data_IF_718323077247
#
_entry.id   IF_718323077247
#
_cell.length_a   1.000
_cell.length_b   1.000
_cell.length_c   1.000
_cell.angle_alpha   90.00
_cell.angle_beta   90.00
_cell.angle_gamma   90.00
#
_symmetry.space_group_name_H-M   'P 1'
#
loop_
_entity.id
_entity.type
_entity.pdbx_description
1 polymer ?
#
# COMPACT_ATOMS: atom_id res chain seq x y z
N UNK A 1 4.66 4.32 -3.60
CA UNK A 1 4.12 5.09 -3.80
C UNK A 1 2.81 4.23 -3.11
N UNK A 2 2.04 4.88 -2.51
CA UNK A 2 0.98 4.65 -1.43
C UNK A 2 -0.67 4.28 -2.17
N UNK A 3 -1.00 3.72 -3.04
CA UNK A 3 -2.59 3.68 -3.55
C UNK A 3 -3.24 3.30 -2.23
N UNK A 4 -3.48 2.70 -1.47
CA UNK A 4 -4.11 2.57 -0.39
C UNK A 4 -3.72 3.93 0.54
N UNK A 5 -4.39 5.09 -0.20
CA UNK A 5 -3.90 6.66 0.69
C UNK A 5 -4.52 6.52 2.07
N UNK A 6 -5.58 5.49 2.29
CA UNK A 6 -6.28 6.44 3.92
C UNK A 6 -5.02 5.60 4.69
N UNK A 7 -4.01 4.57 4.52
CA UNK A 7 -2.78 4.63 5.68
C UNK A 7 -1.52 5.20 5.36
N UNK A 8 -1.85 6.83 5.32
CA UNK A 8 -1.12 7.46 5.39
C UNK A 8 -0.05 8.03 6.50
N UNK A 9 -1.03 7.54 7.62
CA UNK A 9 -0.28 7.88 9.13
C UNK A 9 0.47 6.69 9.15
N UNK A 10 0.85 5.67 8.24
CA UNK A 10 1.66 4.69 8.22
C UNK A 10 2.91 5.87 7.55
N UNK A 11 2.43 5.93 5.91
CA UNK A 11 3.59 6.49 5.49
C UNK A 11 4.16 7.31 6.21
N UNK A 12 3.51 8.39 6.54
CA UNK A 12 4.03 9.61 7.86
C UNK A 12 5.11 9.22 8.54
N UNK A 13 4.50 8.15 9.27
CA UNK A 13 5.62 7.74 10.41
C UNK A 13 7.18 7.24 9.80
N UNK A 14 6.81 6.87 8.67
CA UNK A 14 7.57 6.33 7.83
C UNK A 14 9.04 7.38 7.69
N UNK A 15 8.08 8.13 6.68
CA UNK A 15 8.90 9.26 6.27
C UNK A 15 9.84 10.16 7.62
N UNK A 16 9.08 10.05 8.77
CA UNK A 16 9.57 11.41 9.63
C UNK A 16 10.70 10.58 10.08
N UNK A 17 10.77 9.29 10.42
CA UNK A 17 11.46 8.21 11.11
C UNK A 17 12.80 8.21 9.98
N UNK A 18 12.66 8.23 8.74
CA UNK A 18 13.58 8.24 8.10
C UNK A 18 14.54 9.35 7.82
N UNK A 19 13.67 10.50 8.21
CA UNK A 19 14.08 11.86 8.26
C UNK A 19 13.82 12.82 7.02
N UNK A 20 13.11 12.03 6.35
CA UNK A 20 12.52 12.64 4.93
C UNK A 20 11.63 14.15 5.05
N UNK A 21 10.56 14.03 6.63
CA UNK A 21 9.93 14.79 7.10
C UNK A 21 10.53 15.41 8.45
N UNK A 22 11.09 16.48 8.59
CA UNK A 22 11.45 16.85 9.95
C UNK A 22 10.43 16.82 10.94
N UNK A 23 8.66 17.00 10.78
CA UNK A 23 8.00 17.64 11.51
C UNK A 23 7.77 16.27 12.38
N UNK A 24 6.98 16.05 13.23
CA UNK A 24 6.22 14.85 14.05
C UNK A 24 5.36 14.77 13.35
N UNK A 25 4.52 13.98 12.52
CA UNK A 25 3.04 13.83 12.37
C UNK A 25 2.33 13.81 12.96
N UNK A 26 2.34 12.71 14.13
CA UNK A 26 1.48 12.46 15.42
C UNK A 26 0.97 14.15 16.17
N UNK A 27 1.71 14.87 15.89
CA UNK A 27 1.02 16.31 16.66
C UNK A 27 0.38 17.35 16.08
N UNK A 28 0.17 16.89 14.85
CA UNK A 28 -0.67 17.43 13.96
C UNK A 28 -2.00 16.84 13.20
N UNK A 29 -1.28 15.41 12.50
CA UNK A 29 -2.35 14.36 11.77
C UNK A 29 -4.04 14.90 12.07
N UNK A 30 -4.88 15.11 10.92
CA UNK A 30 -5.95 15.38 11.17
C UNK A 30 -6.71 16.44 11.80
N UNK A 31 -5.79 17.41 12.19
CA UNK A 31 -6.48 18.89 12.29
C UNK A 31 -6.26 19.74 11.26
N UNK A 32 -7.02 20.39 11.05
CA UNK A 32 -7.63 22.21 10.58
C UNK A 32 -6.12 22.33 10.28
N UNK A 33 -6.02 22.21 8.61
CA UNK A 33 -5.04 23.47 8.07
C UNK A 33 -3.58 22.33 8.15
N UNK A 34 -3.21 21.49 8.59
CA UNK A 34 -2.54 20.13 8.56
C UNK A 34 -1.97 19.70 7.57
N UNK A 35 -1.30 19.56 6.84
CA UNK A 35 -0.73 18.80 6.09
C UNK A 35 -0.88 17.29 5.84
N UNK A 36 -0.44 16.91 7.18
CA UNK A 36 -1.02 15.08 7.41
C UNK A 36 -2.43 15.05 7.71
N UNK A 37 -2.99 14.73 6.39
CA UNK A 37 -4.12 14.23 6.42
C UNK A 37 -4.37 12.81 6.53
N UNK A 38 -5.78 12.43 6.15
CA UNK A 38 -5.88 10.75 5.79
C UNK A 38 -5.69 10.50 5.07
N UNK A 39 -5.14 11.09 3.91
CA UNK A 39 -4.76 10.58 2.68
C UNK A 39 -3.46 11.32 2.12
N UNK A 40 -2.27 10.49 1.68
CA UNK A 40 -1.25 11.92 1.34
C UNK A 40 -1.10 13.06 0.35
N UNK A 41 -0.77 13.77 1.14
CA UNK A 41 -0.60 14.86 0.27
C UNK A 41 0.72 15.20 -0.12
N UNK A 42 0.61 15.10 -1.59
CA UNK A 42 1.96 15.77 -2.48
C UNK A 42 2.95 17.45 -2.31
N UNK A 43 2.27 18.04 -1.13
CA UNK A 43 2.71 19.00 -0.65
C UNK A 43 3.90 18.73 0.61
N UNK A 44 3.59 17.48 0.60
CA UNK A 44 5.08 16.92 1.68
C UNK A 44 6.62 16.12 1.36
N UNK A 45 6.98 16.58 1.80
CA UNK A 45 8.65 16.05 1.03
C UNK A 45 8.24 14.28 0.87
N UNK A 46 8.64 13.78 -0.09
CA UNK A 46 8.81 12.36 -0.22
C UNK A 46 7.59 11.72 -0.58
N UNK A 47 6.75 12.56 -1.01
CA UNK A 47 5.34 12.06 -1.81
C UNK A 47 4.73 12.78 -2.46
N UNK A 48 5.44 11.88 -3.75
CA UNK A 48 5.39 12.45 -5.38
C UNK A 48 3.75 12.71 -5.63
N UNK A 49 2.76 12.43 -5.34
CA UNK A 49 1.44 12.20 -5.77
C UNK A 49 0.43 12.18 -4.61
N UNK A 50 -0.81 13.12 -5.06
CA UNK A 50 -1.94 13.17 -3.93
C UNK A 50 -2.30 11.70 -4.13
N UNK A 51 -2.82 10.94 -3.40
CA UNK A 51 -3.68 9.64 -3.33
C UNK A 51 -4.88 9.70 -2.41
N UNK A 52 -5.73 8.81 -2.36
CA UNK A 52 -7.18 8.34 -1.72
C UNK A 52 -8.47 8.15 -2.61
N UNK A 53 -8.47 8.40 -3.77
CA UNK A 53 -8.98 7.28 -4.43
C UNK A 53 -8.29 6.68 -4.97
N UNK A 54 -9.11 5.21 -4.19
CA UNK A 54 -8.31 3.84 -4.61
C UNK A 54 -8.32 3.97 -6.18
N UNK A 55 -7.11 2.74 -6.36
CA UNK A 55 -6.76 2.43 -7.91
C UNK A 55 -5.83 3.26 -8.57
N UNK A 56 -5.91 4.61 -7.81
CA UNK A 56 -5.27 5.92 -8.89
C UNK A 56 -3.80 5.43 -8.65
N UNK A 57 -2.99 5.18 -7.59
CA UNK A 57 -1.61 5.19 -6.75
C UNK A 57 -0.84 4.37 -7.89
N UNK A 58 -1.19 3.23 -8.53
CA UNK A 58 -1.12 2.26 -9.09
C UNK A 58 -0.67 2.64 -11.01
N UNK A 59 -1.12 3.51 -11.30
CA UNK A 59 -0.69 3.59 -12.84
C UNK A 59 0.13 4.51 -12.58
N UNK A 60 -0.16 5.66 -11.88
CA UNK A 60 1.05 6.67 -11.11
C UNK A 60 2.28 6.14 -10.90
N UNK A 61 2.40 4.73 -10.78
CA UNK A 61 3.89 4.24 -10.06
C UNK A 61 3.80 3.16 -11.25
N UNK A 62 3.42 2.75 -12.20
CA UNK A 62 3.70 1.77 -13.86
C UNK A 62 4.09 3.21 -14.26
N UNK A 63 3.51 4.33 -14.05
CA UNK A 63 3.83 5.47 -15.76
C UNK A 63 4.79 5.87 -15.35
N UNK A 64 5.09 6.17 -14.05
CA UNK A 64 6.70 6.40 -13.64
C UNK A 64 7.63 5.78 -14.28
N UNK A 65 7.67 4.17 -13.46
CA UNK A 65 8.49 3.17 -14.10
C UNK A 65 8.62 2.93 -15.55
N UNK A 66 7.65 3.58 -16.69
CA UNK A 66 7.99 3.64 -17.60
C UNK A 66 8.85 4.53 -18.20
N UNK A 67 8.13 5.74 -17.70
CA UNK A 67 9.12 6.91 -17.99
C UNK A 67 10.66 7.06 -17.50
N UNK A 68 11.03 6.26 -16.07
CA UNK A 68 12.42 5.93 -15.86
C UNK A 68 12.56 5.10 -17.06
N UNK A 69 12.31 4.06 -17.35
CA UNK A 69 12.90 3.03 -18.34
C UNK A 69 12.55 4.15 -19.77
N UNK A 70 12.27 4.98 -20.18
CA UNK A 70 12.08 5.36 -22.01
C UNK A 70 13.64 6.71 -21.82
N UNK A 71 13.62 7.00 -20.34
CA UNK A 71 14.90 7.95 -19.81
C UNK A 71 16.36 7.28 -19.92
N UNK A 72 16.11 5.84 -19.77
CA UNK A 72 17.64 5.07 -19.66
C UNK A 72 18.22 5.38 -18.30
N UNK A 73 17.67 6.05 -17.42
CA UNK A 73 17.87 6.57 -15.92
C UNK A 73 18.38 5.62 -14.95
N UNK A 74 17.39 4.42 -15.23
CA UNK A 74 16.80 3.41 -14.34
C UNK A 74 15.98 4.04 -13.25
N UNK A 75 15.59 2.96 -12.61
CA UNK A 75 14.56 3.63 -11.35
C UNK A 75 13.55 1.94 -11.72
N UNK A 76 12.64 2.10 -10.15
CA UNK A 76 11.77 0.69 -9.81
C UNK A 76 10.77 1.55 -9.39
N UNK A 77 9.26 1.52 -9.94
CA UNK A 77 8.38 1.98 -9.31
C UNK A 77 7.92 0.97 -8.52
N UNK A 78 7.16 1.50 -7.26
CA UNK A 78 6.58 0.46 -6.17
C UNK A 78 5.40 1.21 -5.72
N UNK A 79 4.29 0.12 -5.76
CA UNK A 79 3.25 0.67 -5.90
C UNK A 79 2.43 -0.43 -3.99
N UNK A 80 2.21 0.09 -2.88
CA UNK A 80 1.30 -0.61 -2.33
C UNK A 80 0.40 0.00 -1.84
N UNK A 81 -0.64 -1.28 -2.27
CA UNK A 81 -2.42 -1.45 -2.65
C UNK A 81 -3.10 -2.35 -1.65
N UNK A 82 -4.23 -2.39 -1.39
CA UNK A 82 -4.50 -3.23 -0.40
C UNK A 82 -5.75 -4.03 -1.54
N UNK A 83 -6.12 -5.48 -0.40
CA UNK A 83 -6.48 -6.71 -1.32
C UNK A 83 -8.34 -5.69 -2.25
N UNK A 84 -9.07 -5.08 -0.80
CA UNK A 84 -9.99 -4.59 -1.58
C UNK A 84 -9.72 -3.08 -2.37
N UNK A 85 -9.22 -2.58 -2.50
CA UNK A 85 -8.63 -1.30 -4.13
C UNK A 85 -8.91 -2.87 -4.91
N UNK A 86 -7.86 -4.42 -5.15
CA UNK A 86 -8.75 -5.07 -6.30
C UNK A 86 -9.83 -4.89 -6.80
N UNK A 87 -11.02 -4.24 -6.27
CA UNK A 87 -12.17 -4.36 -6.82
C UNK A 87 -12.40 -3.31 -8.19
N UNK A 88 -11.51 -2.19 -7.75
CA UNK A 88 -11.48 -1.31 -8.48
C UNK A 88 -10.70 -1.28 -10.11
N UNK A 89 -11.29 -1.35 -11.06
CA UNK A 89 -11.08 -1.53 -12.36
C UNK A 89 -9.92 -1.17 -12.83
N UNK A 90 -9.48 0.64 -12.79
CA UNK A 90 -8.59 0.23 -13.35
C UNK A 90 -7.35 -0.17 -12.33
N UNK A 91 -6.95 -1.04 -12.01
CA UNK A 91 -6.15 -1.59 -11.74
C UNK A 91 -5.79 -2.74 -12.49
N UNK A 92 -6.77 -3.69 -13.03
CA UNK A 92 -6.72 -4.24 -13.99
C UNK A 92 -6.14 -3.64 -15.35
N UNK A 93 -6.63 -2.64 -15.50
CA UNK A 93 -6.49 -1.55 -17.09
C UNK A 93 -4.88 -1.34 -16.49
N UNK A 94 -4.86 -1.26 -15.42
CA UNK A 94 -3.11 -0.90 -14.91
C UNK A 94 -2.33 -2.22 -15.56
N UNK A 95 -2.75 -3.54 -14.87
CA UNK A 95 -1.67 -4.46 -15.27
C UNK A 95 -1.63 -4.75 -16.72
N UNK A 96 -3.25 -4.48 -17.66
CA UNK A 96 -2.90 -4.65 -18.57
C UNK A 96 -1.80 -4.08 -19.46
N UNK A 97 -1.71 -2.83 -19.28
CA UNK A 97 -0.67 -1.60 -20.14
C UNK A 97 0.74 -2.00 -19.22
N UNK A 98 0.61 -2.46 -18.26
CA UNK A 98 1.98 -2.79 -17.95
C UNK A 98 3.00 -3.88 -18.63
N UNK A 99 1.73 -5.20 -18.56
CA UNK A 99 2.31 -6.23 -19.72
C UNK A 99 2.33 -5.60 -21.36
N UNK A 100 1.77 -5.05 -21.50
CA UNK A 100 1.69 -4.70 -22.84
C UNK A 100 2.87 -3.50 -23.71
N UNK A 101 3.32 -3.03 -22.46
CA UNK A 101 4.11 -2.28 -22.87
C UNK A 101 5.62 -2.47 -21.71
N UNK A 102 5.88 -4.39 -21.56
CA UNK A 102 6.81 -4.84 -20.38
C UNK A 102 7.08 -3.57 -20.03
N UNK A 103 6.65 -3.49 -18.49
CA UNK A 103 7.25 -2.49 -17.45
C UNK A 103 7.71 -3.39 -16.43
N UNK A 104 8.47 -4.24 -16.81
CA UNK A 104 9.33 -5.14 -15.98
C UNK A 104 9.80 -4.36 -14.37
N UNK A 105 10.22 -3.24 -14.54
CA UNK A 105 10.71 -2.47 -13.43
C UNK A 105 9.55 -1.68 -12.92
N UNK A 106 8.56 -2.50 -12.71
CA UNK A 106 6.87 -1.69 -11.69
C UNK A 106 6.95 -3.14 -10.62
N UNK A 107 6.76 -2.98 -9.60
CA UNK A 107 5.98 -3.89 -8.30
C UNK A 107 4.84 -3.23 -7.95
N UNK A 108 4.21 -3.98 -7.74
CA UNK A 108 2.91 -3.81 -7.10
C UNK A 108 2.34 -5.14 -5.71
N UNK A 109 2.85 -4.16 -4.66
CA UNK A 109 2.64 -4.92 -3.20
C UNK A 109 1.23 -4.94 -2.96
N UNK A 110 0.42 -6.05 -2.99
CA UNK A 110 -0.85 -5.85 -2.14
C UNK A 110 -1.05 -6.68 -0.99
N UNK A 111 -1.33 -5.97 0.07
CA UNK A 111 -1.71 -6.11 1.22
C UNK A 111 -2.99 -6.62 1.70
N UNK A 112 -2.93 -7.96 1.80
CA UNK A 112 -4.24 -8.91 1.52
C UNK A 112 -4.12 -9.56 3.25
N UNK A 113 -5.25 -8.74 3.69
CA UNK A 113 -5.68 -8.70 4.84
C UNK A 113 -6.98 -8.96 5.39
N UNK A 114 -7.80 -9.22 4.12
CA UNK A 114 -9.15 -9.89 4.15
C UNK A 114 -10.01 -8.76 4.32
N UNK A 115 -10.28 -7.21 4.85
CA UNK A 115 -11.02 -6.30 5.64
C UNK A 115 -10.56 -5.11 4.76
N UNK A 116 -12.03 -4.90 4.09
CA UNK A 116 -12.31 -3.34 3.16
C UNK A 116 -13.01 -2.73 4.40
N UNK A 117 -13.65 -1.81 3.76
CA UNK A 117 -14.84 -0.43 4.79
C UNK A 117 -15.72 -1.26 5.60
N UNK A 118 -16.44 -1.73 4.60
CA UNK A 118 -18.12 -2.20 5.06
C UNK A 118 -18.09 -3.88 5.63
N UNK A 119 -16.41 -4.37 5.85
CA UNK A 119 -16.32 -6.02 6.72
C UNK A 119 -15.11 -6.60 5.74
N UNK A 120 -15.52 -7.89 5.71
CA UNK A 120 -14.57 -8.48 4.98
C UNK A 120 -14.86 -8.85 3.88
N UNK A 121 -13.82 -8.89 2.98
CA UNK A 121 -13.33 -8.93 1.65
C UNK A 121 -14.47 -10.26 1.09
N UNK A 122 -14.27 -11.23 1.96
CA UNK A 122 -14.78 -12.39 1.17
C UNK A 122 -16.48 -12.40 1.43
N UNK A 123 -17.39 -11.71 2.26
CA UNK A 123 -18.55 -11.54 2.60
C UNK A 123 -19.22 -10.65 1.26
N UNK A 124 -18.63 -9.81 0.84
CA UNK A 124 -19.23 -8.08 0.20
C UNK A 124 -18.81 -8.45 -1.73
N UNK A 125 -17.18 -8.70 -1.68
CA UNK A 125 -16.78 -8.97 -3.41
C UNK A 125 -15.57 -9.28 -3.02
N UNK A 126 -15.87 -10.44 -3.17
CA UNK A 126 -14.50 -11.52 -3.03
C UNK A 126 -13.27 -11.34 -4.18
N UNK A 127 -12.37 -11.33 -4.35
CA UNK A 127 -11.47 -11.07 -5.30
C UNK A 127 -10.66 -12.90 -5.25
N UNK A 128 -10.94 -13.50 -5.64
CA UNK A 128 -10.29 -15.14 -5.49
C UNK A 128 -9.66 -15.17 -7.09
N UNK A 129 -8.53 -16.21 -6.06
CA UNK A 129 -7.75 -16.69 -7.11
C UNK A 129 -6.79 -15.37 -7.79
N UNK A 130 -6.13 -14.65 -6.71
CA UNK A 130 -5.52 -13.80 -7.23
C UNK A 130 -3.82 -13.76 -7.56
N UNK A 131 -3.22 -14.59 -7.23
CA UNK A 131 -2.15 -15.15 -8.28
C UNK A 131 -2.50 -15.55 -9.56
N UNK A 132 -3.46 -16.79 -9.91
CA UNK A 132 -4.01 -16.77 -11.32
C UNK A 132 -4.12 -15.58 -12.04
N UNK A 133 -5.01 -14.56 -11.45
CA UNK A 133 -5.23 -13.29 -11.78
C UNK A 133 -4.25 -12.58 -12.24
N UNK A 134 -3.32 -12.33 -11.42
CA UNK A 134 -2.17 -11.46 -11.93
C UNK A 134 -1.39 -12.64 -12.84
N UNK A 135 -0.75 -13.05 -12.81
CA UNK A 135 -0.45 -14.52 -13.62
C UNK A 135 -0.88 -13.98 -14.78
N UNK A 136 -2.08 -14.03 -15.13
CA UNK A 136 -3.34 -13.74 -16.48
C UNK A 136 -2.76 -12.53 -17.39
N UNK A 137 -2.46 -11.53 -15.99
CA UNK A 137 -2.02 -10.46 -16.51
C UNK A 137 -0.41 -9.87 -16.98
N UNK A 138 0.39 -11.26 -17.08
CA UNK A 138 1.57 -11.33 -17.30
C UNK A 138 2.56 -10.65 -16.13
N UNK A 139 2.32 -10.55 -14.84
CA UNK A 139 2.82 -10.71 -13.67
C UNK A 139 3.70 -11.82 -12.76
N UNK A 140 4.83 -11.66 -12.71
CA UNK A 140 5.36 -12.85 -11.78
C UNK A 140 4.65 -12.83 -10.25
N UNK A 141 4.65 -13.94 -9.37
CA UNK A 141 3.55 -13.57 -8.36
C UNK A 141 4.63 -14.17 -7.24
N UNK A 142 4.94 -13.65 -5.95
CA UNK A 142 5.38 -13.88 -5.14
C UNK A 142 4.50 -13.90 -3.99
N UNK A 143 4.15 -14.93 -2.78
CA UNK A 143 3.48 -14.91 -2.60
C UNK A 143 4.28 -14.85 -0.52
N UNK A 144 4.11 -14.00 0.21
CA UNK A 144 4.60 -14.04 1.61
C UNK A 144 4.03 -13.62 3.05
N UNK A 145 4.50 -14.11 4.01
CA UNK A 145 3.87 -13.29 5.57
C UNK A 145 4.38 -12.21 5.69
N UNK A 146 3.10 -11.46 5.61
CA UNK A 146 3.67 -9.40 5.04
C UNK A 146 4.11 -8.97 6.65
N UNK A 147 4.07 -10.31 7.72
CA UNK A 147 4.89 -9.55 9.05
C UNK A 147 6.31 -10.06 9.39
N UNK A 148 6.71 -11.25 8.19
CA UNK A 148 8.11 -11.52 8.34
C UNK A 148 8.89 -10.65 7.66
N UNK A 149 9.93 -9.82 8.27
CA UNK A 149 10.93 -9.23 7.66
C UNK A 149 11.79 -9.79 6.68
N UNK A 150 12.10 -10.52 6.69
CA UNK A 150 13.37 -11.32 6.05
C UNK A 150 12.57 -11.76 5.06
N UNK A 151 11.34 -12.33 4.81
CA UNK A 151 10.50 -12.64 3.45
C UNK A 151 10.30 -11.43 2.82
N UNK A 152 10.05 -10.27 3.36
CA UNK A 152 9.59 -9.16 2.37
C UNK A 152 10.88 -8.35 1.61
N UNK A 153 12.16 -8.36 2.33
CA UNK A 153 13.28 -8.11 2.35
C UNK A 153 13.52 -9.04 1.12
N UNK A 154 13.82 -9.70 0.99
CA UNK A 154 13.95 -10.90 -0.13
C UNK A 154 12.88 -10.50 -1.24
N UNK A 155 11.61 -10.59 -0.93
CA UNK A 155 10.33 -10.49 -2.33
C UNK A 155 10.29 -9.10 -2.94
N UNK A 156 10.67 -8.13 -2.56
CA UNK A 156 10.56 -6.62 -2.83
C UNK A 156 11.51 -6.53 -3.66
N UNK A 157 12.20 -7.58 -4.60
CA UNK A 157 13.22 -7.25 -5.45
C UNK A 157 12.80 -7.62 -7.26
N UNK A 158 13.07 -6.49 -7.88
CA UNK A 158 12.50 -6.37 -9.31
C UNK A 158 13.04 -7.66 -10.29
N UNK A 159 12.37 -7.79 -11.26
CA UNK A 159 12.62 -8.93 -12.20
C UNK A 159 13.52 -8.12 -13.49
N UNK A 160 13.97 -8.95 -14.46
CA UNK A 160 14.59 -8.08 -15.86
C UNK A 160 13.31 -8.26 -16.58
N UNK A 161 12.82 -9.09 -16.50
CA UNK A 161 11.76 -9.65 -17.79
C UNK A 161 10.03 -9.46 -18.06
N UNK A 162 9.66 -8.75 -16.61
CA UNK A 162 8.51 -9.08 -16.27
C UNK A 162 8.21 -8.08 -14.94
N UNK A 163 7.10 -7.78 -14.72
CA UNK A 163 6.39 -6.81 -13.53
C UNK A 163 6.46 -7.79 -12.35
N UNK A 164 6.63 -7.59 -11.04
CA UNK A 164 5.76 -8.60 -9.87
C UNK A 164 4.84 -7.88 -9.08
N UNK A 165 4.51 -8.97 -8.90
CA UNK A 165 2.98 -8.66 -7.74
C UNK A 165 3.22 -9.18 -6.37
N UNK A 166 3.63 -8.67 -5.29
CA UNK A 166 3.83 -9.46 -3.72
C UNK A 166 2.71 -9.37 -3.21
N UNK A 167 2.17 -10.50 -2.99
CA UNK A 167 0.58 -10.75 -2.35
C UNK A 167 1.40 -10.96 -0.84
N UNK A 168 1.44 -10.00 -0.23
CA UNK A 168 1.56 -10.43 1.38
C UNK A 168 0.37 -10.36 1.99
N UNK A 169 0.23 -11.45 2.88
CA UNK A 169 -0.36 -11.85 3.41
C UNK A 169 -0.74 -10.99 4.75
N UNK A 170 -1.56 -10.53 5.40
CA UNK A 170 -1.43 -9.44 6.21
C UNK A 170 -2.84 -9.77 7.57
N UNK A 171 -2.60 -9.17 8.27
CA UNK A 171 -3.70 -9.23 9.58
C UNK A 171 -3.99 -7.67 9.84
N UNK A 172 -5.14 -7.45 9.45
CA UNK A 172 -5.60 -6.21 10.04
C UNK A 172 -5.49 -5.46 11.42
N UNK A 173 -4.89 -4.57 11.83
CA UNK A 173 -4.70 -4.10 13.16
C UNK A 173 -3.29 -4.92 13.95
N UNK A 174 -2.56 -5.87 12.68
CA UNK A 174 -1.72 -6.30 13.61
C UNK A 174 -0.64 -5.38 14.59
N UNK A 175 -0.60 -6.09 16.10
CA UNK A 175 -0.08 -6.04 17.07
C UNK A 175 -0.82 -5.26 18.19
N UNK A 176 -1.55 -4.88 17.76
CA UNK A 176 -2.74 -4.23 18.62
C UNK A 176 -3.96 -5.39 19.04
N UNK A 177 -3.82 -6.13 20.02
CA UNK A 177 -4.77 -7.27 20.74
C UNK A 177 -6.22 -6.88 20.76
N UNK A 178 -6.78 -5.34 20.83
CA UNK A 178 -8.08 -4.64 20.61
C UNK A 178 -8.73 -5.13 19.58
N UNK A 179 -8.05 -4.52 18.56
CA UNK A 179 -8.13 -4.41 16.64
C UNK A 179 -7.40 -5.32 15.71
N UNK A 180 -6.59 -6.05 16.42
CA UNK A 180 -6.30 -7.04 15.30
C UNK A 180 -7.27 -8.45 15.08
N UNK A 181 -7.35 -8.73 13.73
CA UNK A 181 -8.13 -8.97 12.24
C UNK A 181 -9.51 -8.36 12.58
N UNK A 182 -10.06 -7.41 13.18
CA UNK A 182 -11.12 -6.65 13.10
C UNK A 182 -11.15 -5.83 12.00
N UNK A 183 -12.26 -6.21 10.62
CA UNK A 183 -12.64 -5.55 9.66
C UNK A 183 -13.31 -3.79 10.24
N UNK A 184 -13.79 -3.78 11.29
CA UNK A 184 -14.63 -2.67 11.71
C UNK A 184 -13.85 -1.70 12.22
N UNK A 185 -12.38 -1.96 12.43
CA UNK A 185 -11.22 -0.64 13.00
C UNK A 185 -10.66 -0.66 11.42
N UNK A 186 -10.95 -0.17 10.36
CA UNK A 186 -10.69 0.43 9.17
C UNK A 186 -10.44 2.15 9.44
N UNK A 187 -11.42 2.76 9.96
CA UNK A 187 -11.45 3.98 10.56
C UNK A 187 -11.71 4.25 12.11
N UNK A 188 -11.02 3.35 12.89
CA UNK A 188 -11.49 3.38 14.14
C UNK A 188 -10.55 4.56 15.13
N UNK A 189 -12.08 5.38 15.39
CA UNK A 189 -11.62 6.41 16.60
C UNK A 189 -10.91 6.15 17.87
N UNK A 190 -9.48 6.11 18.16
CA UNK A 190 -9.23 5.59 18.91
C UNK A 190 -9.40 7.06 20.14
N UNK A 191 -10.11 6.58 21.37
CA UNK A 191 -9.60 7.70 22.53
C UNK A 191 -8.39 8.28 23.39
N UNK A 192 -7.80 9.09 23.35
CA UNK A 192 -6.22 9.24 24.09
C UNK A 192 -6.18 8.06 24.90
N UNK A 193 -6.67 8.22 26.25
CA UNK A 193 -6.60 7.20 27.25
C UNK A 193 -6.20 5.75 26.86
N UNK A 194 -6.90 5.16 25.72
CA UNK A 194 -6.88 3.64 25.21
C UNK A 194 -6.11 3.67 24.16
N UNK A 195 -5.61 5.19 23.48
CA UNK A 195 -4.03 5.01 22.35
C UNK A 195 -2.74 5.06 23.55
N UNK A 196 -2.97 5.89 24.66
CA UNK A 196 -1.75 5.47 25.96
C UNK A 196 -1.74 4.29 26.31
N UNK A 197 -2.80 3.59 26.54
CA UNK A 197 -2.55 2.10 27.21
C UNK A 197 -2.05 1.23 26.45
N UNK A 198 -3.13 1.12 24.84
CA UNK A 198 -2.63 0.68 23.70
C UNK A 198 -0.88 0.42 23.52
N UNK A 199 -0.55 1.93 23.28
CA UNK A 199 0.89 2.26 22.93
C UNK A 199 2.00 1.54 24.19
N UNK A 200 1.66 1.52 25.41
CA UNK A 200 2.28 0.42 26.27
C UNK A 200 2.71 -1.25 26.61
N UNK A 201 1.17 -1.37 25.44
CA UNK A 201 1.73 -2.39 25.19
C UNK A 201 2.01 -3.08 23.85
N UNK A 202 2.69 -2.29 23.11
CA UNK A 202 3.78 -2.26 21.81
C UNK A 202 5.08 -2.62 22.43
N UNK A 203 5.65 -2.31 23.68
CA UNK A 203 6.89 -2.28 24.08
C UNK A 203 7.23 -3.43 24.60
#
# INVERSE_FOLDING_TARGET
>A
MLSKGHSAAALYAALHVHGVIAENPAETYGRSGSLFTGHPNHKLPGIPFATGSLGHGIPYAAGWALAQRLKGTGGLGIAVGGDGELQEGLVWETAQIVQAKGIANFIYIVDVNGGQNDGLLEEISPVPRLRERFEAFGFHVRELDGHDYGEILHAVEPLPDRPLAVLARTVKGKGVRAIEGNPDAHYAKIPEKTAEKWKRSLS
#
